data_IF_069074311266
#
_entry.id   IF_069074311266
#
_cell.length_a   1.000
_cell.length_b   1.000
_cell.length_c   1.000
_cell.angle_alpha   90.00
_cell.angle_beta   90.00
_cell.angle_gamma   90.00
#
_symmetry.space_group_name_H-M   'P 1'
#
loop_
_entity.id
_entity.type
_entity.pdbx_description
1 polymer ?
#
# COMPACT_ATOMS: atom_id res chain seq x y z
N UNK A 1 -71.24 -12.41 37.84
CA UNK A 1 -70.08 -11.40 38.54
C UNK A 1 -68.90 -12.20 38.73
N UNK A 2 -68.76 -13.12 39.35
CA UNK A 2 -67.62 -14.20 39.09
C UNK A 2 -67.21 -14.92 37.70
N UNK A 3 -67.89 -15.46 37.24
CA UNK A 3 -68.04 -15.81 35.92
C UNK A 3 -67.72 -14.69 34.77
N UNK A 4 -68.36 -13.40 35.21
CA UNK A 4 -67.58 -12.13 34.02
C UNK A 4 -66.05 -11.72 34.32
N UNK A 5 -65.82 -11.60 35.72
CA UNK A 5 -64.65 -11.51 35.84
C UNK A 5 -63.46 -13.07 35.69
N UNK A 6 -63.94 -14.23 35.69
CA UNK A 6 -63.20 -15.35 35.11
C UNK A 6 -62.52 -15.17 33.38
N UNK A 7 -63.94 -14.93 33.16
CA UNK A 7 -63.77 -14.67 31.55
C UNK A 7 -63.07 -13.07 31.70
N UNK A 8 -63.32 -12.10 31.74
CA UNK A 8 -62.46 -11.05 32.12
C UNK A 8 -60.62 -11.66 32.24
N UNK A 9 -60.22 -12.88 33.46
CA UNK A 9 -59.18 -12.89 33.57
C UNK A 9 -58.43 -13.62 32.71
N UNK A 10 -59.27 -14.51 31.70
CA UNK A 10 -59.04 -15.34 30.76
C UNK A 10 -58.52 -14.73 29.47
N UNK A 11 -59.59 -13.96 29.18
CA UNK A 11 -59.30 -12.99 28.32
C UNK A 11 -57.87 -12.17 28.32
N UNK A 12 -57.90 -11.82 29.50
CA UNK A 12 -56.46 -10.91 30.02
C UNK A 12 -54.90 -12.03 29.85
N UNK A 13 -55.30 -13.28 30.35
CA UNK A 13 -53.95 -14.01 30.64
C UNK A 13 -54.01 -14.22 29.01
N UNK A 14 -54.94 -14.78 28.11
CA UNK A 14 -54.58 -14.77 26.66
C UNK A 14 -53.73 -13.58 25.70
N UNK A 15 -54.65 -12.43 26.11
CA UNK A 15 -53.64 -11.34 25.77
C UNK A 15 -52.31 -10.71 25.97
N UNK A 16 -51.96 -11.48 27.34
CA UNK A 16 -50.92 -11.11 28.09
C UNK A 16 -49.55 -11.83 27.45
N UNK A 17 -50.03 -13.48 27.19
CA UNK A 17 -49.43 -14.57 26.58
C UNK A 17 -48.86 -13.85 25.42
N UNK A 18 -49.88 -13.26 24.40
CA UNK A 18 -49.49 -12.90 22.66
C UNK A 18 -48.49 -11.88 23.17
N UNK A 19 -48.92 -10.63 23.98
CA UNK A 19 -47.75 -9.80 24.49
C UNK A 19 -46.55 -10.30 24.82
N UNK A 20 -45.99 -11.22 25.19
CA UNK A 20 -44.83 -11.98 25.80
C UNK A 20 -44.25 -12.60 24.59
N UNK A 21 -45.18 -13.11 23.90
CA UNK A 21 -44.69 -13.97 22.62
C UNK A 21 -43.91 -12.82 21.94
N UNK A 22 -44.91 -11.68 21.73
CA UNK A 22 -44.25 -10.81 20.99
C UNK A 22 -43.27 -10.00 21.24
N UNK A 23 -43.14 -9.95 22.42
CA UNK A 23 -41.55 -9.37 23.20
C UNK A 23 -40.53 -10.09 22.82
N UNK A 24 -40.63 -11.93 23.12
CA UNK A 24 -39.84 -12.60 22.95
C UNK A 24 -39.42 -12.54 21.17
N UNK A 25 -40.32 -12.45 20.25
CA UNK A 25 -39.82 -12.10 19.60
C UNK A 25 -39.37 -11.12 19.12
N UNK A 26 -39.57 -10.03 19.60
CA UNK A 26 -38.81 -8.41 19.53
C UNK A 26 -37.25 -8.65 19.70
N UNK A 27 -36.81 -9.06 21.10
CA UNK A 27 -35.94 -9.06 21.76
C UNK A 27 -35.17 -10.09 21.05
N UNK A 28 -35.45 -11.56 20.54
CA UNK A 28 -34.66 -12.19 19.66
C UNK A 28 -34.79 -11.49 17.85
N UNK A 29 -35.21 -10.42 17.66
CA UNK A 29 -35.01 -10.02 16.76
C UNK A 29 -33.90 -8.80 16.99
N UNK A 30 -34.12 -8.39 17.80
CA UNK A 30 -32.88 -7.19 18.54
C UNK A 30 -31.41 -8.10 18.52
N UNK A 31 -31.63 -8.79 19.39
CA UNK A 31 -30.46 -9.79 19.85
C UNK A 31 -29.63 -9.84 18.51
N UNK A 32 -30.52 -10.98 17.56
CA UNK A 32 -29.69 -10.55 16.07
C UNK A 32 -29.47 -9.89 15.48
N UNK A 33 -30.07 -8.60 15.01
CA UNK A 33 -29.27 -7.22 15.07
C UNK A 33 -28.10 -6.56 15.66
N UNK A 34 -28.46 -6.92 16.64
CA UNK A 34 -26.98 -6.47 17.71
C UNK A 34 -26.10 -7.26 17.34
N UNK A 35 -25.87 -8.71 16.99
CA UNK A 35 -25.12 -9.36 16.41
C UNK A 35 -24.34 -8.99 15.32
N UNK A 36 -25.29 -8.77 14.35
CA UNK A 36 -25.14 -8.18 12.75
C UNK A 36 -24.26 -7.06 12.85
N UNK A 37 -24.60 -6.09 13.72
CA UNK A 37 -23.56 -4.65 13.66
C UNK A 37 -22.54 -5.23 14.45
N UNK A 38 -22.22 -5.82 15.00
CA UNK A 38 -20.73 -6.41 16.35
C UNK A 38 -20.17 -6.89 14.94
N UNK A 39 -20.82 -8.04 14.28
CA UNK A 39 -19.78 -8.66 13.01
C UNK A 39 -19.77 -7.96 12.15
N UNK A 40 -20.40 -6.91 11.31
CA UNK A 40 -20.52 -5.52 10.15
C UNK A 40 -19.37 -4.55 11.05
N UNK A 41 -19.38 -4.11 12.67
CA UNK A 41 -18.54 -3.67 12.83
C UNK A 41 -17.03 -3.99 13.10
N UNK A 42 -16.65 -5.34 13.29
CA UNK A 42 -15.56 -5.69 13.37
C UNK A 42 -14.80 -6.24 12.02
N UNK A 43 -15.93 -6.53 11.19
CA UNK A 43 -15.73 -6.16 9.36
C UNK A 43 -15.13 -4.72 9.15
N UNK A 44 -15.56 -3.65 9.00
CA UNK A 44 -15.06 -2.14 9.22
C UNK A 44 -13.77 -2.20 9.53
N UNK A 45 -13.36 -2.20 10.82
CA UNK A 45 -12.43 -2.34 11.47
C UNK A 45 -10.95 -3.28 10.44
N UNK A 46 -11.12 -4.47 10.26
CA UNK A 46 -10.68 -4.88 9.53
C UNK A 46 -10.30 -4.40 8.49
N UNK A 47 -11.02 -3.91 7.38
CA UNK A 47 -11.30 -3.11 6.37
C UNK A 47 -10.59 -1.67 6.35
N UNK A 48 -10.98 -0.49 7.42
CA UNK A 48 -10.12 0.53 7.58
C UNK A 48 -8.74 0.04 7.96
N UNK A 49 -8.25 -0.78 8.63
CA UNK A 49 -6.81 -0.94 8.64
C UNK A 49 -6.45 -1.49 7.45
N UNK A 50 -7.02 -2.18 6.41
CA UNK A 50 -6.32 -2.51 5.24
C UNK A 50 -6.05 -1.39 4.65
N UNK A 51 -7.37 -0.86 4.61
CA UNK A 51 -7.18 0.39 3.62
C UNK A 51 -6.36 1.20 4.10
N UNK A 52 -5.95 1.60 5.20
CA UNK A 52 -4.67 2.69 6.27
C UNK A 52 -3.54 2.18 5.46
N UNK A 53 -3.40 0.69 5.68
CA UNK A 53 -1.94 0.20 5.15
C UNK A 53 -1.86 -0.18 3.77
N UNK A 54 -2.70 0.12 2.75
CA UNK A 54 -2.83 0.09 1.29
C UNK A 54 -2.49 1.97 1.14
N UNK A 55 -2.84 2.90 1.59
CA UNK A 55 -2.93 3.97 1.70
C UNK A 55 -1.79 4.42 1.89
N UNK A 56 -1.12 4.15 2.51
CA UNK A 56 0.45 3.94 3.07
C UNK A 56 1.20 4.24 1.97
N UNK A 57 1.24 2.61 1.34
CA UNK A 57 2.27 2.21 0.44
C UNK A 57 1.71 2.68 -1.18
N UNK A 58 0.31 3.58 -1.22
CA UNK A 58 0.05 4.22 -2.46
C UNK A 58 0.83 5.85 -1.97
N UNK A 59 0.92 6.12 -1.02
CA UNK A 59 1.85 7.79 -0.36
C UNK A 59 3.08 7.50 -0.53
N UNK A 60 3.79 6.21 -0.04
CA UNK A 60 5.39 5.93 -0.38
C UNK A 60 5.64 5.86 -2.04
N UNK A 61 4.71 5.23 -2.94
CA UNK A 61 4.93 5.01 -4.09
C UNK A 61 4.57 6.27 -4.74
N UNK A 62 3.67 7.40 -4.42
CA UNK A 62 3.85 8.85 -5.28
C UNK A 62 4.62 9.15 -4.68
N UNK A 63 5.37 9.47 -3.60
CA UNK A 63 6.37 10.16 -3.51
C UNK A 63 7.77 9.72 -3.82
N UNK A 64 8.18 8.65 -3.85
CA UNK A 64 9.16 8.19 -5.07
C UNK A 64 8.79 8.70 -6.31
N UNK A 65 7.64 8.23 -7.01
CA UNK A 65 7.45 8.41 -8.51
C UNK A 65 7.53 10.01 -8.45
N UNK A 66 7.26 10.76 -7.80
CA UNK A 66 7.03 12.59 -7.89
C UNK A 66 8.95 12.94 -7.37
N UNK A 67 9.42 12.29 -6.46
CA UNK A 67 10.92 12.04 -7.12
C UNK A 67 11.68 11.56 -8.10
N UNK A 68 11.34 10.59 -8.14
CA UNK A 68 12.01 10.29 -9.66
C UNK A 68 11.44 11.15 -10.76
N UNK A 69 10.66 11.72 -11.31
CA UNK A 69 10.16 12.28 -11.99
C UNK A 69 10.93 13.55 -12.21
N UNK A 70 11.18 14.40 -10.67
CA UNK A 70 11.99 15.78 -10.66
C UNK A 70 13.37 14.99 -10.95
N UNK A 71 14.07 14.27 -10.31
CA UNK A 71 15.25 13.85 -10.88
C UNK A 71 15.74 13.91 -12.36
N UNK A 72 14.81 13.43 -12.98
CA UNK A 72 14.53 13.10 -14.56
C UNK A 72 14.05 14.56 -14.86
N UNK A 73 13.44 15.40 -15.07
CA UNK A 73 12.58 16.56 -15.54
C UNK A 73 14.18 17.58 -15.30
N UNK A 74 14.60 17.70 -13.82
CA UNK A 74 16.05 18.87 -13.48
C UNK A 74 17.45 18.03 -14.08
N UNK A 75 17.50 17.03 -14.45
CA UNK A 75 18.43 16.13 -15.00
C UNK A 75 19.55 16.30 -13.77
N UNK A 76 18.68 16.11 -12.80
CA UNK A 76 19.90 15.82 -11.53
C UNK A 76 20.58 15.13 -11.52
N UNK A 77 22.35 15.42 -10.93
CA UNK A 77 23.36 14.44 -11.19
C UNK A 77 24.29 14.38 -12.23
N UNK A 78 23.53 14.98 -13.49
CA UNK A 78 23.58 14.85 -14.64
C UNK A 78 25.31 16.38 -14.63
N UNK A 79 26.36 16.21 -15.73
CA UNK A 79 27.14 17.56 -15.82
C UNK A 79 26.57 18.32 -16.64
N UNK A 80 26.60 19.55 -16.83
CA UNK A 80 26.63 20.35 -17.57
C UNK A 80 26.31 20.26 -18.87
N UNK A 81 27.42 19.80 -19.74
CA UNK A 81 26.94 19.87 -20.80
C UNK A 81 26.45 18.47 -21.63
N UNK A 82 25.70 17.46 -20.32
CA UNK A 82 24.30 17.07 -20.57
C UNK A 82 23.36 17.22 -20.79
N UNK A 83 22.88 18.04 -19.47
CA UNK A 83 21.84 19.87 -18.97
C UNK A 83 21.66 20.12 -20.61
N UNK A 84 22.68 20.91 -21.21
CA UNK A 84 22.79 21.81 -22.36
C UNK A 84 22.55 21.00 -23.36
N UNK A 85 22.52 20.21 -23.95
CA UNK A 85 22.52 19.18 -24.77
C UNK A 85 20.77 18.97 -24.68
N UNK A 86 20.58 17.92 -23.68
CA UNK A 86 19.30 17.79 -23.63
C UNK A 86 17.93 18.73 -23.73
N UNK A 87 18.41 20.15 -23.33
CA UNK A 87 17.71 21.15 -23.34
C UNK A 87 17.51 21.99 -24.27
N UNK A 88 18.64 21.79 -25.97
CA UNK A 88 19.17 22.60 -26.97
C UNK A 88 18.18 21.87 -27.92
N UNK A 89 17.29 23.24 -28.12
CA UNK A 89 16.54 22.89 -29.61
C UNK A 89 16.93 22.70 -30.90
N UNK A 90 18.45 23.08 -31.09
CA UNK A 90 19.05 23.10 -32.45
C UNK A 90 19.63 21.45 -32.78
N UNK A 91 19.78 20.37 -31.42
CA UNK A 91 20.19 19.20 -31.37
C UNK A 91 18.86 17.76 -31.55
N UNK A 92 19.43 17.15 -32.11
CA UNK A 92 18.15 16.01 -32.25
C UNK A 92 17.67 15.39 -30.64
N UNK A 93 16.50 15.56 -30.40
CA UNK A 93 15.99 14.79 -28.78
C UNK A 93 16.00 13.94 -28.65
N UNK A 94 16.24 13.04 -30.16
CA UNK A 94 15.50 11.25 -30.08
C UNK A 94 17.11 10.81 -29.40
N UNK A 95 18.16 11.44 -29.10
CA UNK A 95 19.45 10.50 -29.33
C UNK A 95 19.45 10.34 -27.56
N UNK A 96 18.57 9.10 -26.74
CA UNK A 96 19.00 9.09 -25.32
C UNK A 96 20.72 8.88 -24.61
N UNK A 97 20.09 9.24 -23.10
CA UNK A 97 21.22 8.59 -22.75
C UNK A 97 21.72 7.25 -22.58
N UNK A 98 22.56 6.80 -22.43
CA UNK A 98 22.78 5.23 -22.13
C UNK A 98 21.88 5.06 -20.92
N UNK A 99 21.55 5.61 -19.76
CA UNK A 99 21.32 5.70 -18.16
C UNK A 99 19.76 5.29 -18.66
N UNK A 100 19.23 5.73 -19.67
CA UNK A 100 17.85 5.56 -20.03
C UNK A 100 17.29 4.54 -21.18
N UNK A 101 18.15 4.11 -21.93
CA UNK A 101 18.05 2.71 -22.82
C UNK A 101 18.15 1.36 -22.07
N UNK A 102 18.59 1.09 -20.75
CA UNK A 102 18.88 -0.18 -20.65
C UNK A 102 17.93 0.07 -18.98
N UNK A 103 17.34 -1.51 -18.85
CA UNK A 103 16.78 -1.33 -17.80
C UNK A 103 17.67 -2.99 -16.96
N UNK A 104 17.27 -2.67 -16.03
CA UNK A 104 17.77 -3.92 -14.99
C UNK A 104 17.02 -4.56 -13.88
N UNK A 105 16.96 -5.64 -13.49
CA UNK A 105 15.91 -6.24 -12.07
C UNK A 105 16.49 -5.25 -11.46
N UNK A 106 15.57 -5.22 -10.11
CA UNK A 106 15.74 -4.13 -9.42
C UNK A 106 17.26 -4.75 -8.11
N UNK A 107 17.13 -6.29 -8.03
CA UNK A 107 18.26 -6.82 -7.41
C UNK A 107 19.59 -6.70 -8.17
N UNK A 108 19.56 -6.19 -9.31
CA UNK A 108 20.94 -6.47 -10.00
C UNK A 108 21.60 -5.01 -9.75
N UNK A 109 20.52 -4.42 -9.88
CA UNK A 109 21.05 -2.73 -10.54
C UNK A 109 21.92 -1.77 -9.92
N UNK A 110 22.24 -2.28 -8.53
CA UNK A 110 23.40 -1.42 -8.03
C UNK A 110 24.61 -2.07 -8.50
N UNK A 111 24.43 -3.25 -8.53
CA UNK A 111 25.70 -3.99 -8.89
C UNK A 111 26.39 -3.80 -10.58
N UNK A 112 25.17 -3.54 -11.71
CA UNK A 112 25.30 -3.09 -13.00
C UNK A 112 25.59 -1.49 -12.64
N UNK A 113 24.86 -0.75 -12.32
CA UNK A 113 25.42 0.50 -11.84
C UNK A 113 27.00 1.10 -12.24
N UNK A 114 27.58 0.22 -11.10
CA UNK A 114 28.65 0.79 -10.95
C UNK A 114 30.01 -0.11 -12.12
N UNK A 115 29.51 -0.81 -13.08
CA UNK A 115 29.87 -1.28 -14.21
C UNK A 115 29.61 -0.10 -15.22
N UNK A 116 28.64 0.17 -15.29
CA UNK A 116 28.29 0.88 -16.08
C UNK A 116 28.03 3.05 -15.83
N UNK A 117 28.68 2.75 -15.07
CA UNK A 117 29.11 4.46 -14.28
C UNK A 117 30.00 5.35 -15.48
N UNK A 118 30.86 4.93 -15.18
CA UNK A 118 31.58 6.08 -16.30
C UNK A 118 31.26 6.01 -17.89
N UNK A 119 29.60 5.34 -17.86
CA UNK A 119 29.26 5.38 -19.47
C UNK A 119 27.32 6.06 -19.36
N UNK A 120 26.98 6.12 -18.26
CA UNK A 120 25.75 6.43 -17.86
C UNK A 120 25.30 7.78 -18.58
N UNK A 121 25.92 8.61 -18.68
CA UNK A 121 25.59 9.56 -19.18
C UNK A 121 26.57 10.16 -20.67
N UNK A 122 26.76 8.89 -21.38
CA UNK A 122 26.85 9.02 -22.53
C UNK A 122 25.88 9.08 -23.60
N UNK A 123 25.74 9.77 -24.57
CA UNK A 123 24.06 10.06 -25.35
C UNK A 123 25.04 8.44 -26.55
N UNK A 124 23.88 8.06 -27.02
CA UNK A 124 23.51 7.41 -27.67
C UNK A 124 23.15 7.83 -29.38
N UNK A 125 23.92 7.76 -30.32
CA UNK A 125 23.64 9.36 -31.57
C UNK A 125 23.70 8.00 -32.60
N UNK A 126 22.47 8.08 -33.54
CA UNK A 126 22.94 7.18 -35.02
C UNK A 126 24.52 6.95 -35.50
N UNK A 127 25.06 8.61 -35.76
CA UNK A 127 26.23 7.85 -36.77
C UNK A 127 26.82 9.19 -35.91
N UNK A 128 28.25 9.42 -36.80
CA UNK A 128 29.40 10.76 -36.31
C UNK A 128 29.08 11.78 -36.77
N UNK A 129 28.30 11.84 -37.76
CA UNK A 129 27.68 13.29 -37.83
C UNK A 129 26.52 13.56 -37.34
N UNK A 130 25.99 13.10 -36.32
CA UNK A 130 25.13 13.54 -34.80
C UNK A 130 25.87 14.12 -33.90
N UNK A 131 26.93 13.40 -33.55
CA UNK A 131 27.92 13.46 -32.80
C UNK A 131 28.51 14.77 -32.48
N UNK A 132 29.17 14.37 -34.26
CA UNK A 132 29.97 16.00 -34.31
C UNK A 132 28.92 17.35 -34.42
N UNK A 133 27.40 17.27 -34.41
CA UNK A 133 26.85 18.63 -34.16
C UNK A 133 26.38 18.81 -33.03
N UNK A 134 26.83 17.75 -31.83
CA UNK A 134 26.31 18.30 -30.45
C UNK A 134 28.12 18.95 -30.08
N UNK A 135 28.69 18.24 -30.73
CA UNK A 135 30.40 18.88 -30.29
C UNK A 135 30.30 19.84 -30.60
N UNK A 136 30.67 20.18 -32.07
CA UNK A 136 29.93 21.88 -32.39
C UNK A 136 29.18 22.86 -31.40
N UNK A 137 27.88 22.35 -31.02
CA UNK A 137 27.02 23.28 -30.23
C UNK A 137 27.99 22.95 -28.94
N UNK A 138 28.32 22.59 -28.26
CA UNK A 138 29.04 22.73 -26.99
C UNK A 138 30.25 23.30 -27.16
N UNK A 139 30.68 23.22 -27.74
CA UNK A 139 32.19 24.21 -28.22
C UNK A 139 31.50 25.38 -27.97
N UNK A 140 31.28 26.17 -29.28
CA UNK A 140 30.60 27.14 -29.42
C UNK A 140 30.00 28.21 -28.41
N UNK A 141 28.86 26.99 -27.68
CA UNK A 141 28.38 28.09 -26.29
C UNK A 141 29.26 27.63 -25.09
N UNK A 142 30.90 26.95 -24.70
CA UNK A 142 31.50 26.81 -24.40
C UNK A 142 30.69 25.79 -22.99
N UNK A 143 30.08 25.01 -23.06
CA UNK A 143 29.88 23.96 -22.27
C UNK A 143 30.45 22.69 -21.71
N UNK A 144 31.35 22.83 -22.19
CA UNK A 144 32.10 21.53 -21.80
C UNK A 144 32.15 20.71 -22.36
N UNK A 145 32.17 19.05 -22.19
CA UNK A 145 32.78 18.11 -22.91
C UNK A 145 31.63 16.89 -22.59
N UNK A 146 30.75 16.19 -23.98
CA UNK A 146 30.05 14.87 -23.28
C UNK A 146 30.78 14.25 -24.16
N UNK A 147 30.21 13.01 -23.79
CA UNK A 147 30.80 11.47 -24.72
C UNK A 147 29.35 11.06 -25.30
N UNK A 148 29.48 10.29 -26.69
CA UNK A 148 28.80 9.72 -27.59
C UNK A 148 28.92 8.27 -28.09
N UNK A 149 27.84 7.56 -27.83
CA UNK A 149 28.27 6.12 -28.67
C UNK A 149 27.38 6.43 -29.72
N UNK A 150 28.37 5.73 -31.29
CA UNK A 150 27.95 5.64 -32.47
C UNK A 150 27.23 4.19 -32.83
N UNK A 151 25.88 4.46 -32.52
CA UNK A 151 25.13 3.06 -33.24
C UNK A 151 25.92 2.39 -34.43
N UNK A 152 26.14 3.02 -35.59
CA UNK A 152 26.57 2.71 -37.11
C UNK A 152 27.93 1.59 -36.65
N UNK A 153 29.04 2.22 -35.88
CA UNK A 153 30.19 1.35 -35.30
C UNK A 153 29.83 0.30 -34.37
N UNK A 154 29.09 0.12 -33.70
CA UNK A 154 28.80 -0.78 -32.99
C UNK A 154 27.80 -1.68 -33.54
N UNK A 155 26.91 -1.10 -34.53
CA UNK A 155 26.12 -2.31 -35.36
C UNK A 155 26.96 -3.28 -36.18
N UNK A 156 28.13 -2.67 -36.64
CA UNK A 156 29.72 -3.78 -37.56
C UNK A 156 30.00 -4.72 -36.27
N UNK A 157 30.26 -4.31 -34.94
CA UNK A 157 30.80 -5.11 -34.17
C UNK A 157 30.31 -6.49 -33.69
N UNK A 158 31.46 -7.33 -34.75
CA UNK A 158 30.85 -8.92 -34.24
C UNK A 158 30.94 -9.19 -32.91
N UNK A 159 30.06 -9.71 -32.50
CA UNK A 159 29.99 -10.03 -31.15
C UNK A 159 30.86 -11.85 -30.97
N UNK A 160 31.79 -11.46 -30.76
CA UNK A 160 32.85 -12.76 -30.80
C UNK A 160 31.59 -13.28 -29.47
N UNK A 161 30.97 -14.37 -29.59
CA UNK A 161 30.69 -15.38 -29.00
C UNK A 161 31.07 -16.73 -28.07
N UNK A 162 32.32 -15.72 -27.59
CA UNK A 162 32.55 -16.95 -26.28
C UNK A 162 31.88 -17.08 -25.24
N UNK A 163 31.38 -18.09 -25.48
CA UNK A 163 30.27 -18.69 -24.18
C UNK A 163 31.06 -19.46 -23.02
N UNK A 164 31.81 -18.49 -22.43
CA UNK A 164 32.36 -18.73 -21.45
C UNK A 164 31.37 -18.75 -20.04
N UNK A 165 31.06 -19.47 -19.57
CA UNK A 165 30.43 -19.85 -18.11
C UNK A 165 31.10 -19.82 -17.70
N UNK A 166 31.24 -19.17 -16.20
CA UNK A 166 31.79 -18.91 -14.88
C UNK A 166 30.90 -19.54 -13.82
N UNK A 167 31.49 -20.79 -13.55
CA UNK A 167 30.58 -21.28 -12.19
C UNK A 167 30.12 -20.74 -11.42
N UNK A 168 28.88 -20.73 -11.20
CA UNK A 168 27.82 -19.86 -9.89
C UNK A 168 28.39 -18.37 -9.82
N UNK A 169 28.28 -17.86 -11.68
CA UNK A 169 27.63 -16.70 -11.80
C UNK A 169 26.52 -16.37 -13.08
N UNK A 170 26.06 -15.37 -13.29
CA UNK A 170 25.15 -15.43 -13.92
C UNK A 170 25.52 -14.13 -15.15
N UNK A 171 26.02 -14.76 -16.64
CA UNK A 171 25.82 -13.43 -17.52
C UNK A 171 24.96 -11.86 -17.11
N UNK A 172 25.83 -11.14 -16.96
CA UNK A 172 24.96 -9.54 -16.48
C UNK A 172 24.02 -9.23 -17.93
N UNK A 173 23.97 -10.07 -19.07
CA UNK A 173 23.17 -9.32 -20.54
C UNK A 173 21.35 -10.50 -20.13
N UNK A 174 21.51 -11.45 -18.92
CA UNK A 174 20.58 -12.34 -18.77
C UNK A 174 19.52 -11.44 -17.53
N UNK A 175 19.95 -10.11 -16.99
CA UNK A 175 19.46 -9.83 -16.20
C UNK A 175 18.97 -8.40 -16.78
N UNK A 176 19.51 -7.83 -18.00
CA UNK A 176 19.43 -6.25 -18.82
C UNK A 176 18.20 -6.88 -19.70
N UNK A 177 17.27 -5.53 -19.26
CA UNK A 177 16.36 -5.57 -20.71
C UNK A 177 16.77 -4.14 -21.64
N UNK A 178 16.98 -4.59 -22.74
CA UNK A 178 16.97 -3.39 -23.87
C UNK A 178 16.45 -3.56 -25.02
N UNK A 179 16.12 -2.59 -25.83
CA UNK A 179 15.35 -2.81 -27.08
C UNK A 179 16.28 -3.11 -27.89
N UNK A 180 15.46 -4.10 -29.15
CA UNK A 180 16.82 -4.91 -29.91
C UNK A 180 17.60 -3.87 -31.00
N UNK A 181 17.14 -2.23 -31.04
CA UNK A 181 18.38 -1.20 -31.29
C UNK A 181 19.48 -1.08 -30.92
N UNK A 182 19.77 -1.29 -29.54
CA UNK A 182 20.48 -1.02 -28.66
C UNK A 182 21.10 -2.30 -28.16
N UNK A 183 20.71 -3.32 -28.66
CA UNK A 183 21.59 -4.94 -28.21
C UNK A 183 22.96 -5.21 -28.63
N UNK A 184 23.20 -4.35 -29.42
CA UNK A 184 24.98 -4.32 -29.74
C UNK A 184 25.45 -3.75 -28.84
N UNK A 185 25.25 -2.67 -28.41
CA UNK A 185 25.45 -0.96 -27.69
C UNK A 185 25.90 -1.99 -26.04
N UNK A 186 24.51 -2.73 -25.53
CA UNK A 186 24.52 -3.90 -24.39
C UNK A 186 25.88 -4.70 -24.26
N UNK A 187 25.70 -5.57 -25.62
CA UNK A 187 26.65 -6.73 -25.44
C UNK A 187 27.88 -6.06 -25.25
N UNK A 188 28.40 -4.90 -26.46
CA UNK A 188 29.78 -4.32 -26.17
C UNK A 188 29.92 -4.05 -24.81
N UNK A 189 29.14 -3.39 -24.22
CA UNK A 189 29.20 -3.11 -22.51
C UNK A 189 29.05 -4.25 -21.58
N UNK A 190 28.62 -5.12 -21.28
CA UNK A 190 28.05 -6.33 -20.65
C UNK A 190 28.03 -7.54 -20.95
N UNK A 191 29.00 -7.41 -22.41
CA UNK A 191 28.91 -8.88 -22.93
C UNK A 191 30.30 -10.36 -22.25
N UNK A 192 30.77 -9.47 -21.56
CA UNK A 192 31.93 -9.99 -20.78
C UNK A 192 31.85 -9.61 -19.26
N UNK A 193 30.62 -9.48 -18.54
CA UNK A 193 30.21 -8.96 -16.96
C UNK A 193 29.65 -10.04 -16.56
N UNK A 194 29.87 -10.39 -15.43
CA UNK A 194 29.16 -11.62 -14.70
C UNK A 194 28.97 -11.23 -13.45
N UNK A 195 27.56 -12.02 -12.88
CA UNK A 195 27.39 -11.16 -11.50
C UNK A 195 27.79 -12.78 -10.73
N UNK A 196 28.32 -12.47 -9.68
CA UNK A 196 28.49 -13.94 -8.70
C UNK A 196 27.59 -13.98 -7.74
N UNK A 197 27.24 -15.33 -7.66
CA UNK A 197 26.41 -15.86 -6.81
C UNK A 197 27.13 -16.37 -5.48
N UNK A 198 28.49 -16.01 -6.07
CA UNK A 198 29.22 -16.78 -4.43
C UNK A 198 30.67 -16.01 -4.49
N UNK A 199 30.92 -16.10 -3.70
CA UNK A 199 32.85 -15.91 -3.70
C UNK A 199 33.91 -16.59 -4.81
N UNK A 200 33.52 -18.20 -4.89
CA UNK A 200 34.14 -18.97 -5.85
C UNK A 200 33.99 -18.56 -7.02
N UNK A 201 33.02 -17.36 -7.66
CA UNK A 201 32.89 -17.12 -9.29
C UNK A 201 34.18 -15.99 -9.33
N UNK A 202 34.99 -15.33 -8.22
CA UNK A 202 35.75 -14.64 -8.42
C UNK A 202 37.01 -14.64 -8.36
N UNK A 203 37.36 -16.39 -7.94
CA UNK A 203 38.38 -16.58 -8.06
C UNK A 203 38.99 -16.90 -9.62
N UNK A 204 37.94 -17.25 -10.27
CA UNK A 204 37.28 -17.90 -11.47
C UNK A 204 37.41 -17.05 -12.98
N UNK A 205 37.71 -16.23 -12.98
CA UNK A 205 37.06 -15.05 -13.48
C UNK A 205 37.47 -15.18 -14.79
N UNK A 206 38.20 -15.70 -15.41
CA UNK A 206 39.11 -15.88 -16.45
C UNK A 206 39.49 -14.84 -17.74
N UNK A 207 39.78 -13.58 -16.52
CA UNK A 207 39.76 -12.11 -17.27
C UNK A 207 38.60 -11.48 -17.82
N UNK A 208 37.63 -12.23 -17.64
CA UNK A 208 36.18 -11.00 -17.38
C UNK A 208 35.78 -10.36 -16.44
N UNK A 209 35.02 -9.56 -15.82
CA UNK A 209 34.29 -8.72 -15.08
C UNK A 209 33.58 -9.22 -14.56
N UNK A 210 33.91 -9.35 -13.24
CA UNK A 210 32.63 -10.30 -12.25
C UNK A 210 32.11 -9.02 -11.13
N UNK A 211 31.08 -9.26 -10.73
CA UNK A 211 30.48 -8.08 -9.96
C UNK A 211 29.67 -8.86 -8.74
N UNK A 212 30.05 -8.81 -7.60
CA UNK A 212 28.69 -9.36 -6.82
C UNK A 212 27.81 -8.52 -6.82
N UNK A 213 26.31 -9.33 -6.44
CA UNK A 213 24.94 -9.00 -6.45
C UNK A 213 24.70 -7.81 -6.02
N UNK A 214 25.35 -7.98 -4.76
CA UNK A 214 25.15 -6.45 -3.83
C UNK A 214 25.86 -5.00 -4.13
N UNK A 215 26.79 -5.10 -5.22
CA UNK A 215 27.65 -3.87 -5.86
C UNK A 215 28.71 -3.63 -4.23
N UNK A 216 29.22 -4.46 -3.72
CA UNK A 216 30.38 -3.95 -2.44
C UNK A 216 31.52 -3.78 -3.43
N UNK A 217 31.93 -4.82 -4.65
CA UNK A 217 32.40 -4.99 -5.21
C UNK A 217 32.81 -4.95 -6.52
N UNK A 218 33.66 -4.80 -7.83
CA UNK A 218 33.43 -4.94 -8.72
C UNK A 218 35.49 -5.32 -9.40
N UNK A 219 35.33 -6.94 -9.65
CA UNK A 219 36.65 -7.52 -10.24
C UNK A 219 37.38 -7.38 -11.34
N UNK A 220 37.82 -6.63 -12.00
CA UNK A 220 38.06 -6.81 -13.11
C UNK A 220 39.68 -7.51 -13.63
N UNK A 221 39.86 -7.58 -14.73
CA UNK A 221 40.86 -8.34 -15.05
C UNK A 221 42.38 -8.32 -14.32
N UNK A 222 42.93 -7.46 -13.75
CA UNK A 222 43.72 -6.58 -13.10
C UNK A 222 43.49 -5.73 -12.19
N UNK A 223 42.12 -5.00 -12.08
CA UNK A 223 41.54 -4.35 -10.80
C UNK A 223 40.55 -4.79 -9.91
N UNK A 224 40.15 -4.31 -9.05
CA UNK A 224 39.49 -4.58 -7.82
C UNK A 224 38.81 -3.09 -7.66
N UNK A 225 37.74 -2.89 -7.25
CA UNK A 225 36.51 -1.66 -6.85
C UNK A 225 35.82 -1.90 -6.02
N UNK A 226 36.13 -1.57 -4.84
CA UNK A 226 34.78 -2.22 -3.65
C UNK A 226 34.77 -0.85 -2.89
N UNK A 227 33.86 -1.43 -2.03
CA UNK A 227 33.33 -0.12 -1.05
C UNK A 227 31.93 -0.31 -0.31
N UNK A 228 31.74 0.28 0.71
CA UNK A 228 30.38 0.83 1.04
C UNK A 228 29.89 0.78 -0.37
N UNK A 229 27.74 0.43 -0.41
CA UNK A 229 27.16 1.08 -0.96
C UNK A 229 26.86 2.44 -0.91
N UNK A 230 26.74 3.48 -1.97
CA UNK A 230 26.26 4.86 -1.43
C UNK A 230 24.85 4.49 -1.71
N UNK A 231 24.18 5.70 -0.37
CA UNK A 231 22.51 5.77 -0.78
C UNK A 231 22.09 5.93 -2.13
N UNK A 232 22.78 6.56 -3.11
CA UNK A 232 22.16 6.69 -4.15
C UNK A 232 22.50 5.45 -5.87
N UNK A 233 23.27 4.68 -5.16
CA UNK A 233 23.60 3.43 -6.04
C UNK A 233 22.78 2.92 -6.22
N UNK A 234 22.21 2.58 -7.61
CA UNK A 234 21.12 1.71 -8.18
C UNK A 234 19.97 2.34 -8.51
N UNK A 235 19.86 3.53 -8.64
CA UNK A 235 18.84 4.98 -9.01
C UNK A 235 19.64 5.44 -9.94
N UNK A 236 20.18 5.75 -11.05
CA UNK A 236 20.90 6.09 -12.21
C UNK A 236 20.25 5.34 -13.60
N UNK A 237 20.17 4.46 -13.39
CA UNK A 237 19.56 3.38 -14.54
C UNK A 237 18.07 3.03 -14.64
N UNK A 238 17.70 3.55 -16.01
CA UNK A 238 16.39 3.16 -16.17
C UNK A 238 15.39 3.83 -15.40
N UNK A 239 15.88 4.76 -15.29
CA UNK A 239 14.87 5.77 -14.45
C UNK A 239 13.51 6.10 -15.25
N UNK A 240 13.35 6.32 -16.34
CA UNK A 240 11.90 6.51 -17.54
C UNK A 240 11.14 5.17 -17.35
N UNK A 241 11.93 4.00 -17.10
CA UNK A 241 11.21 2.62 -17.52
C UNK A 241 10.62 2.41 -15.51
N UNK A 242 11.08 3.08 -14.86
CA UNK A 242 10.83 2.82 -13.83
C UNK A 242 9.77 3.35 -13.36
N UNK A 243 10.20 4.50 -13.53
CA UNK A 243 8.75 5.54 -13.80
C UNK A 243 7.18 5.51 -14.27
N UNK A 244 7.84 4.44 -15.35
CA UNK A 244 6.26 4.12 -16.03
C UNK A 244 5.77 2.70 -14.95
N UNK A 245 6.40 1.69 -15.21
CA UNK A 245 6.41 0.70 -13.65
C UNK A 245 5.61 1.18 -12.41
N UNK A 246 6.20 2.34 -12.03
CA UNK A 246 5.65 2.72 -11.17
C UNK A 246 4.40 3.35 -10.93
N UNK A 247 4.33 4.04 -12.15
CA UNK A 247 3.03 4.66 -12.38
C UNK A 247 1.68 3.53 -12.57
N UNK A 248 1.96 2.54 -13.45
CA UNK A 248 1.55 1.33 -13.29
C UNK A 248 1.09 1.10 -12.19
N UNK A 249 2.48 0.55 -11.23
CA UNK A 249 1.93 -0.26 -9.83
C UNK A 249 0.68 1.19 -8.95
N UNK A 250 1.01 2.48 -8.87
CA UNK A 250 0.44 3.36 -8.28
C UNK A 250 -1.22 3.06 -8.66
N UNK A 251 -1.45 3.04 -10.09
CA UNK A 251 -2.69 2.68 -10.65
C UNK A 251 -3.24 1.61 -10.15
N UNK A 252 -3.08 0.23 -9.82
CA UNK A 252 -3.52 -0.37 -9.53
C UNK A 252 -3.94 -0.18 -7.99
N UNK A 253 -2.60 0.45 -7.25
CA UNK A 253 -2.73 0.61 -5.85
C UNK A 253 -4.31 1.20 -5.65
N UNK A 254 -4.35 2.42 -6.55
CA UNK A 254 -5.33 3.63 -6.12
C UNK A 254 -6.48 2.76 -6.28
N UNK A 255 -6.62 2.19 -7.59
CA UNK A 255 -8.14 1.10 -7.54
C UNK A 255 -8.01 0.56 -6.46
N UNK A 256 -6.98 -0.33 -5.64
CA UNK A 256 -7.41 -1.23 -4.41
C UNK A 256 -8.02 -0.74 -3.33
N UNK A 257 -7.15 0.72 -2.98
CA UNK A 257 -7.85 1.44 -2.43
C UNK A 257 -9.37 1.97 -2.09
N UNK A 258 -9.45 2.66 -3.60
CA UNK A 258 -10.34 3.14 -3.81
C UNK A 258 -11.95 2.09 -3.64
N UNK A 259 -11.62 0.56 -4.14
CA UNK A 259 -12.67 -0.43 -3.53
C UNK A 259 -12.87 -0.58 -2.31
N UNK A 260 -11.35 -0.77 -1.18
CA UNK A 260 -11.96 -0.61 -0.07
C UNK A 260 -12.28 0.59 0.28
N UNK A 261 -12.31 1.48 -0.37
CA UNK A 261 -13.24 2.53 0.79
C UNK A 261 -14.36 2.88 0.26
N UNK A 262 -15.11 1.92 -1.01
CA UNK A 262 -16.17 1.74 -1.70
C UNK A 262 -17.36 0.65 -0.64
N UNK A 263 -16.57 -0.50 -0.14
CA UNK A 263 -17.02 -1.72 0.47
C UNK A 263 -16.98 -0.97 2.32
N UNK A 264 -15.95 -0.19 2.64
CA UNK A 264 -16.70 0.66 4.03
C UNK A 264 -17.67 1.43 4.08
N UNK A 265 -17.51 2.06 2.89
CA UNK A 265 -18.40 2.66 2.89
C UNK A 265 -20.00 2.30 2.96
N UNK A 266 -20.27 1.12 2.17
CA UNK A 266 -21.34 0.07 2.03
C UNK A 266 -21.25 -0.44 3.30
N UNK A 267 -20.38 -1.16 3.98
CA UNK A 267 -20.48 -1.76 5.51
C UNK A 267 -20.50 -0.52 6.39
N UNK A 268 -20.91 0.73 6.35
CA UNK A 268 -21.15 1.84 7.44
C UNK A 268 -22.41 1.99 6.95
N UNK A 269 -22.98 2.04 5.87
CA UNK A 269 -24.49 1.95 5.50
C UNK A 269 -25.34 0.83 6.42
N UNK A 270 -24.62 -0.55 6.11
CA UNK A 270 -24.86 -1.60 6.57
C UNK A 270 -25.71 -1.18 8.27
N UNK A 271 -24.65 -1.05 8.61
CA UNK A 271 -24.34 -0.04 9.91
C UNK A 271 -25.87 -0.04 10.32
N UNK A 272 -25.60 1.73 10.00
CA UNK A 272 -27.06 2.63 9.77
C UNK A 272 -27.98 2.12 9.74
N UNK A 273 -28.18 0.99 8.62
CA UNK A 273 -29.66 0.46 8.20
C UNK A 273 -30.03 -0.60 9.63
N UNK A 274 -28.96 -1.50 9.87
CA UNK A 274 -28.85 -2.28 11.33
C UNK A 274 -29.34 -1.86 12.75
N UNK A 275 -28.80 -0.51 12.73
CA UNK A 275 -29.35 0.37 14.07
C UNK A 275 -30.62 0.92 13.91
N UNK A 276 -31.36 1.19 12.67
CA UNK A 276 -32.32 1.65 12.17
C UNK A 276 -33.59 0.37 12.88
N UNK A 277 -33.82 -0.90 12.33
CA UNK A 277 -34.09 -1.80 12.39
C UNK A 277 -34.50 -2.47 14.09
N UNK A 278 -33.57 -1.57 15.13
CA UNK A 278 -33.21 -2.04 16.48
C UNK A 278 -34.74 -1.72 17.21
N UNK A 279 -35.64 -2.33 17.62
CA UNK A 279 -37.07 -1.93 18.31
C UNK A 279 -37.28 -1.58 19.47
N UNK A 280 -36.05 -1.38 19.96
CA UNK A 280 -35.63 -0.79 21.38
C UNK A 280 -36.62 -0.58 22.06
N UNK A 281 -37.65 1.09 21.41
CA UNK A 281 -38.53 1.62 22.03
C UNK A 281 -40.05 0.72 21.97
N UNK A 282 -40.20 -0.14 21.17
CA UNK A 282 -41.34 -1.06 21.08
C UNK A 282 -41.19 -2.28 22.10
N UNK A 283 -40.14 -2.85 22.02
CA UNK A 283 -39.47 -3.88 23.31
C UNK A 283 -40.11 -2.96 24.72
N UNK A 284 -39.48 -1.61 24.85
CA UNK A 284 -39.83 -1.09 25.89
C UNK A 284 -41.61 -0.83 26.20
N UNK A 285 -41.99 -0.01 25.04
CA UNK A 285 -43.36 -0.01 25.13
C UNK A 285 -44.18 -1.04 25.12
N UNK A 286 -44.00 -2.01 24.67
CA UNK A 286 -44.78 -3.84 24.48
C UNK A 286 -44.01 -4.27 26.34
N UNK A 287 -43.45 -3.95 26.69
CA UNK A 287 -42.72 -4.13 28.22
C UNK A 287 -44.06 -3.65 29.21
N UNK A 288 -44.40 -2.17 29.16
CA UNK A 288 -44.68 -1.34 29.43
C UNK A 288 -46.60 -1.59 29.50
N UNK A 289 -46.71 -2.05 28.17
CA UNK A 289 -48.12 -2.76 27.81
C UNK A 289 -48.36 -3.98 28.71
N UNK A 290 -47.22 -4.80 28.76
CA UNK A 290 -47.28 -6.15 29.64
C UNK A 290 -47.48 -6.05 31.08
N UNK A 291 -46.85 -5.01 31.65
CA UNK A 291 -46.54 -4.12 33.01
C UNK A 291 -47.90 -4.07 33.54
N UNK A 292 -48.64 -3.16 32.56
CA UNK A 292 -50.05 -2.78 32.58
C UNK A 292 -51.60 -3.81 32.25
N UNK A 293 -51.11 -4.97 32.00
CA UNK A 293 -52.00 -6.18 31.81
C UNK A 293 -51.78 -6.91 33.09
N UNK A 294 -50.46 -7.00 33.39
CA UNK A 294 -50.22 -7.97 34.67
C UNK A 294 -50.79 -6.87 35.88
N UNK A 295 -50.45 -5.60 35.89
CA UNK A 295 -51.40 -5.06 37.16
C UNK A 295 -53.00 -4.87 36.99
N UNK A 296 -53.71 -4.91 35.29
CA UNK A 296 -54.90 -5.11 35.45
C UNK A 296 -55.77 -6.82 35.84
N UNK A 297 -54.62 -7.79 35.25
CA UNK A 297 -54.78 -8.57 35.87
C UNK A 297 -55.05 -8.90 37.25
N UNK A 298 -54.20 -8.42 37.64
CA UNK A 298 -53.73 -8.44 39.61
C UNK A 298 -54.88 -8.02 40.19
N UNK A 299 -54.93 -6.64 39.31
CA UNK A 299 -56.67 -6.11 40.22
C UNK A 299 -57.62 -7.17 40.29
N UNK A 300 -57.86 -7.59 38.94
CA UNK A 300 -59.19 -8.56 38.69
C UNK A 300 -58.79 -9.87 39.77
N UNK A 301 -57.33 -10.21 39.72
CA UNK A 301 -57.15 -11.29 40.46
C UNK A 301 -57.58 -10.67 42.16
N UNK A 302 -57.28 -9.93 42.55
CA UNK A 302 -57.58 -9.57 43.85
C UNK A 302 -59.05 -9.29 43.84
N UNK A 303 -59.73 -9.47 43.25
CA UNK A 303 -61.35 -9.12 43.47
C UNK A 303 -61.44 -10.80 43.61
N UNK A 304 -60.96 -11.42 42.98
CA UNK A 304 -60.92 -12.65 43.04
C UNK A 304 -60.52 -14.12 44.43
N UNK A 305 -59.59 -13.15 44.80
CA UNK A 305 -59.06 -13.81 46.20
C UNK A 305 -57.75 -14.76 45.59
N UNK A 306 -57.00 -14.25 45.58
CA UNK A 306 -55.88 -14.90 46.07
C UNK A 306 -54.59 -14.36 45.18
N UNK A 307 -54.36 -13.35 45.97
CA UNK A 307 -53.12 -12.22 45.24
C UNK A 307 -51.51 -12.25 45.83
N UNK A 308 -51.67 -12.83 47.31
CA UNK A 308 -50.26 -12.65 47.30
C UNK A 308 -49.04 -13.78 46.42
N UNK A 309 -49.83 -15.18 46.06
CA UNK A 309 -48.80 -16.35 45.76
C UNK A 309 -48.13 -15.47 43.67
N UNK A 310 -49.53 -14.35 42.92
CA UNK A 310 -49.08 -14.52 41.63
C UNK A 310 -47.58 -13.34 41.83
N UNK A 311 -48.02 -12.10 43.21
CA UNK A 311 -47.17 -11.45 43.21
C UNK A 311 -45.87 -11.35 43.07
N UNK A 312 -45.43 -12.68 43.97
CA UNK A 312 -44.25 -13.21 44.26
C UNK A 312 -43.68 -13.56 42.90
N UNK A 313 -44.61 -14.80 42.00
CA UNK A 313 -44.43 -14.64 40.61
C UNK A 313 -43.89 -13.78 39.64
N UNK A 314 -44.54 -12.75 39.56
CA UNK A 314 -44.67 -11.54 38.66
C UNK A 314 -43.09 -11.14 38.81
N UNK A 315 -43.37 -10.61 39.83
CA UNK A 315 -41.85 -9.55 40.56
C UNK A 315 -40.45 -10.51 40.31
N UNK A 316 -40.35 -11.53 40.86
CA UNK A 316 -39.22 -12.32 39.90
C UNK A 316 -38.88 -12.03 38.70
N UNK A 317 -40.08 -12.41 37.66
CA UNK A 317 -40.27 -12.44 36.38
C UNK A 317 -39.54 -11.29 35.75
N UNK A 318 -40.04 -9.57 36.60
CA UNK A 318 -39.90 -8.62 36.31
C UNK A 318 -38.50 -8.54 36.67
N UNK A 319 -37.49 -8.88 37.29
CA UNK A 319 -36.15 -9.15 37.87
C UNK A 319 -35.56 -9.36 36.71
N UNK A 320 -35.65 -10.65 36.59
CA UNK A 320 -35.04 -11.40 35.14
C UNK A 320 -35.12 -10.78 34.17
N UNK A 321 -35.98 -10.51 34.01
CA UNK A 321 -36.14 -9.51 32.46
C UNK A 321 -35.39 -8.28 32.20
N UNK A 322 -35.14 -7.49 34.00
CA UNK A 322 -34.86 -6.26 34.20
C UNK A 322 -33.12 -6.27 34.25
N UNK A 323 -32.91 -7.65 34.78
CA UNK A 323 -31.26 -8.34 34.60
C UNK A 323 -30.67 -8.16 32.96
N UNK A 324 -31.67 -8.85 32.35
CA UNK A 324 -31.17 -9.66 31.02
C UNK A 324 -30.79 -8.22 30.35
N UNK A 325 -31.78 -7.09 30.70
CA UNK A 325 -31.50 -5.97 29.70
C UNK A 325 -30.47 -5.30 30.53
N UNK A 326 -30.14 -5.27 31.34
CA UNK A 326 -28.95 -4.65 32.19
C UNK A 326 -27.67 -5.31 31.39
N UNK A 327 -27.78 -6.48 31.46
CA UNK A 327 -26.76 -7.34 30.89
C UNK A 327 -26.39 -7.38 29.78
N UNK A 328 -27.44 -6.63 28.55
CA UNK A 328 -27.57 -6.49 27.41
C UNK A 328 -27.11 -4.82 26.95
N UNK A 329 -27.58 -4.09 28.35
CA UNK A 329 -26.95 -2.74 28.25
C UNK A 329 -25.57 -2.81 28.18
N UNK A 330 -24.82 -3.79 29.42
CA UNK A 330 -23.57 -3.79 29.94
C UNK A 330 -22.72 -4.25 28.44
N UNK A 331 -23.00 -5.13 27.93
CA UNK A 331 -22.74 -5.57 26.74
C UNK A 331 -22.39 -4.36 25.72
N UNK A 332 -23.16 -3.59 25.33
CA UNK A 332 -23.39 -2.27 24.36
C UNK A 332 -21.99 -1.56 24.53
N UNK A 333 -22.26 -1.03 25.87
CA UNK A 333 -20.94 0.12 26.51
C UNK A 333 -19.66 -0.23 26.60
N UNK A 334 -19.41 -2.09 26.96
CA UNK A 334 -17.88 -2.54 26.72
C UNK A 334 -17.82 -2.52 25.05
N UNK A 335 -18.52 -3.33 24.35
CA UNK A 335 -18.38 -2.86 22.78
C UNK A 335 -17.93 -1.47 21.85
N UNK A 336 -18.87 -0.92 23.31
CA UNK A 336 -18.60 1.19 22.83
C UNK A 336 -17.23 1.65 22.99
N UNK A 337 -16.75 0.88 24.02
CA UNK A 337 -15.53 1.63 24.47
C UNK A 337 -14.34 0.90 23.94
N UNK A 338 -14.82 -0.39 23.48
CA UNK A 338 -13.46 -1.16 22.84
C UNK A 338 -13.43 -0.47 21.33
N UNK A 339 -14.63 0.26 20.29
CA UNK A 339 -14.78 1.05 19.46
C UNK A 339 -13.96 1.99 19.45
N UNK A 340 -14.20 2.86 20.59
CA UNK A 340 -13.89 4.19 21.05
C UNK A 340 -11.75 3.99 21.12
N UNK A 341 -11.58 3.04 21.67
CA UNK A 341 -10.00 2.66 21.71
C UNK A 341 -9.66 2.18 20.46
N UNK A 342 -10.00 1.37 19.69
CA UNK A 342 -9.68 0.87 18.45
C UNK A 342 -9.79 1.96 17.35
N UNK A 343 -10.54 3.28 17.80
CA UNK A 343 -10.91 4.23 16.54
C UNK A 343 -9.61 5.38 17.10
N UNK A 344 -9.11 5.60 18.77
CA UNK A 344 -7.90 5.88 18.69
C UNK A 344 -6.59 5.71 18.51
N UNK A 345 -6.67 4.21 18.45
CA UNK A 345 -5.24 3.55 17.83
C UNK A 345 -5.17 3.97 16.33
N UNK A 346 -5.99 3.75 15.74
CA UNK A 346 -6.09 4.60 14.06
C UNK A 346 -5.86 5.84 14.35
N UNK A 347 -6.21 6.64 14.38
CA UNK A 347 -5.91 8.25 14.82
C UNK A 347 -4.27 8.21 15.62
N UNK A 348 -3.85 7.37 16.60
CA UNK A 348 -2.57 7.69 16.85
C UNK A 348 -1.47 7.09 15.67
N UNK A 349 -2.07 5.85 14.49
CA UNK A 349 -0.84 5.12 13.68
C UNK A 349 -0.75 5.92 13.00
N UNK A 350 -2.27 6.85 12.20
CA UNK A 350 -2.15 7.96 11.28
C UNK A 350 -0.98 9.05 11.66
N UNK A 351 -1.16 9.54 12.78
CA UNK A 351 -0.40 10.55 13.38
C UNK A 351 0.97 10.13 13.42
N UNK A 352 1.46 8.81 13.73
CA UNK A 352 2.61 7.91 13.33
C UNK A 352 3.18 8.10 12.37
N UNK A 353 1.81 7.75 11.13
CA UNK A 353 2.25 7.97 9.39
C UNK A 353 2.63 9.48 9.58
N UNK A 354 2.19 10.66 9.83
CA UNK A 354 2.51 11.94 8.95
C UNK A 354 4.13 12.62 9.72
N UNK A 355 4.51 11.88 11.11
CA UNK A 355 5.72 12.05 11.67
C UNK A 355 6.66 11.04 10.67
N UNK A 356 6.78 9.91 10.41
CA UNK A 356 7.74 9.48 9.45
C UNK A 356 7.49 9.82 8.13
N UNK A 357 6.80 10.16 7.95
CA UNK A 357 6.66 10.95 6.30
C UNK A 357 7.37 12.35 6.58
N UNK A 358 6.92 13.15 7.30
CA UNK A 358 7.93 14.47 7.72
C UNK A 358 9.53 14.12 8.02
N UNK A 359 9.62 13.45 8.98
CA UNK A 359 10.92 12.56 9.31
C UNK A 359 11.98 12.30 7.60
N UNK A 360 11.05 11.69 6.93
CA UNK A 360 11.89 11.19 5.59
C UNK A 360 12.07 11.98 4.93
N UNK A 361 10.42 13.50 4.65
CA UNK A 361 11.06 14.57 3.90
C UNK A 361 11.97 15.59 4.58
N UNK A 362 11.97 15.37 6.23
CA UNK A 362 13.18 16.39 6.44
C UNK A 362 14.69 15.39 6.52
N UNK A 363 14.85 14.21 6.18
CA UNK A 363 15.93 12.97 5.95
C UNK A 363 16.52 13.06 4.38
N UNK A 364 15.38 13.58 3.35
CA UNK A 364 15.07 13.41 1.99
C UNK A 364 16.16 15.22 1.58
N UNK A 365 15.92 15.83 2.76
CA UNK A 365 16.05 17.83 2.61
C UNK A 365 17.70 17.28 2.59
N UNK A 366 17.81 17.14 4.15
CA UNK A 366 19.02 16.76 4.46
C UNK A 366 19.99 16.02 3.27
N UNK A 367 19.77 14.94 2.77
CA UNK A 367 20.41 14.35 2.33
C UNK A 367 20.91 15.50 0.93
N UNK A 368 20.00 16.12 0.10
CA UNK A 368 20.13 17.01 -0.64
C UNK A 368 20.83 17.89 -0.10
N UNK A 369 20.79 18.62 0.79
CA UNK A 369 21.55 19.23 1.06
C UNK A 369 23.17 19.07 1.14
N UNK A 370 23.58 18.12 1.58
CA UNK A 370 24.44 16.89 1.61
C UNK A 370 24.96 16.77 0.45
N UNK A 371 24.42 16.54 -0.35
CA UNK A 371 24.64 16.23 -1.63
C UNK A 371 25.18 17.34 -2.39
N UNK A 372 24.23 18.38 -2.87
CA UNK A 372 24.86 19.90 -2.81
C UNK A 372 26.06 20.73 -2.46
N UNK A 373 26.46 20.17 -0.72
CA UNK A 373 27.56 20.84 -0.19
C UNK A 373 28.78 19.72 -1.03
N UNK A 374 28.56 18.56 -1.62
CA UNK A 374 29.56 17.62 -2.10
C UNK A 374 30.18 17.83 -3.95
N UNK A 375 29.38 18.66 -4.30
CA UNK A 375 29.32 19.08 -6.22
C UNK A 375 30.07 20.58 -5.75
#
# INVERSE_FOLDING_TARGET
MLGTLEIEKQQKEKELEEKKNTLDQLKQHNAFTKEQILETQATLEKLRSEMAEEARTLDARQNEHDLLKSLIDTMEGYPESVKFLHNNKQWNYAAPILSDIIYVKEEYRTALENVLEPYLNYYVVEDLKEGLTAVNLLDVNKKGKANFFLLDKLNAFEIKRDHETIEGAIPAMSVVEVDEKYKHLATYLLGNVFIAENEGALKNSNGNVVLEKNGRYVKGKYSLTGGSVGLFEGKKIGRAKNLEKLSEKIGVQQEKVTSLKAVINQCSNEVIAFNEQLKENTIQQTQQNINELINTSFSIINKIENIAHQQSIAAKRSEELTSQLEQNHSAINETRLLLETLTGEVEQLDAKMKIAGDEFVNAENEFNTINESYN
#
